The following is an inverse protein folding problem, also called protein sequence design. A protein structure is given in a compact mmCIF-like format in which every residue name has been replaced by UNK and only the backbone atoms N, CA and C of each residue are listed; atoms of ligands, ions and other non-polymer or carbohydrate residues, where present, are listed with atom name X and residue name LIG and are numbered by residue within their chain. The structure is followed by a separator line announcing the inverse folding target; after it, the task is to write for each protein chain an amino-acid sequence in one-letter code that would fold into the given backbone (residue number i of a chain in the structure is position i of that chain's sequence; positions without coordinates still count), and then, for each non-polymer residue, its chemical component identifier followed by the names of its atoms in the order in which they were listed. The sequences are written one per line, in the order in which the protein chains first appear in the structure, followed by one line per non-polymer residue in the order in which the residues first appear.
data_IF_407634977893
#
_entry.id   IF_407634977893
#
_cell.length_a   1.000
_cell.length_b   1.000
_cell.length_c   1.000
_cell.angle_alpha   90.00
_cell.angle_beta   90.00
_cell.angle_gamma   90.00
#
_symmetry.space_group_name_H-M   'P 1'
#
loop_
_entity.id
_entity.type
_entity.pdbx_description
1 polymer ?
#
# COMPACT_ATOMS: atom_id res chain seq x y z
N UNK A 1 35.91 -70.89 -100.52
CA UNK A 1 35.84 -71.50 -101.71
C UNK A 1 36.88 -71.45 -102.31
N UNK A 2 37.36 -72.98 -102.52
CA UNK A 2 38.72 -72.91 -103.57
C UNK A 2 38.55 -72.52 -104.60
N UNK A 3 38.72 -72.09 -105.47
CA UNK A 3 38.79 -71.14 -106.72
C UNK A 3 39.69 -72.30 -107.48
N UNK A 4 39.07 -73.60 -108.04
CA UNK A 4 39.84 -74.68 -108.74
C UNK A 4 39.94 -73.90 -110.26
N UNK A 5 41.33 -73.05 -110.26
CA UNK A 5 41.32 -72.88 -112.15
C UNK A 5 41.56 -73.78 -112.85
N UNK A 6 40.82 -74.27 -113.42
CA UNK A 6 41.22 -75.69 -114.70
C UNK A 6 41.91 -74.67 -115.50
N UNK A 7 43.14 -74.64 -115.55
CA UNK A 7 44.04 -74.10 -116.59
C UNK A 7 43.75 -75.24 -117.73
N UNK A 8 43.24 -75.09 -118.69
CA UNK A 8 43.26 -75.71 -120.36
C UNK A 8 44.47 -75.43 -120.78
N UNK A 9 44.67 -77.08 -121.63
CA UNK A 9 46.32 -76.86 -122.43
C UNK A 9 46.19 -76.45 -123.50
N UNK A 10 46.45 -76.14 -124.39
CA UNK A 10 46.43 -75.29 -126.29
C UNK A 10 46.14 -76.90 -126.74
N UNK A 11 46.49 -77.52 -126.76
CA UNK A 11 46.12 -79.22 -127.39
C UNK A 11 44.40 -79.42 -126.99
N UNK A 12 44.32 -79.54 -125.72
CA UNK A 12 42.94 -79.76 -125.14
C UNK A 12 41.52 -78.57 -125.61
N UNK A 13 42.58 -77.49 -126.19
CA UNK A 13 41.84 -75.97 -126.38
C UNK A 13 41.01 -76.21 -128.67
N UNK A 14 41.91 -77.23 -128.43
CA UNK A 14 41.61 -77.42 -130.34
C UNK A 14 40.59 -78.90 -130.84
N UNK A 15 40.00 -79.44 -129.67
CA UNK A 15 38.46 -80.45 -129.67
C UNK A 15 37.50 -79.23 -129.08
N UNK A 16 36.76 -79.67 -130.05
CA UNK A 16 35.08 -78.82 -130.28
C UNK A 16 34.63 -79.29 -129.07
N UNK A 17 34.74 -80.51 -128.89
CA UNK A 17 34.01 -81.40 -127.58
C UNK A 17 34.27 -80.87 -126.48
N UNK A 18 35.57 -80.59 -125.77
CA UNK A 18 36.03 -80.18 -124.73
C UNK A 18 35.92 -78.87 -124.45
N UNK A 19 36.08 -77.69 -125.48
CA UNK A 19 35.39 -76.44 -125.51
C UNK A 19 33.81 -76.09 -124.98
N UNK A 20 33.52 -77.14 -125.82
CA UNK A 20 31.59 -77.43 -125.41
C UNK A 20 31.54 -77.71 -124.35
N UNK A 21 31.88 -78.73 -123.31
CA UNK A 21 31.56 -78.91 -122.14
C UNK A 21 32.49 -78.24 -120.86
N UNK A 22 33.23 -77.34 -121.23
CA UNK A 22 33.89 -76.21 -120.65
C UNK A 22 32.94 -75.27 -120.42
N UNK A 23 32.37 -74.46 -121.76
CA UNK A 23 31.37 -73.63 -121.60
C UNK A 23 30.05 -74.27 -121.12
N UNK A 24 29.87 -74.99 -121.25
CA UNK A 24 28.34 -75.60 -120.21
C UNK A 24 28.54 -75.86 -118.97
N UNK A 25 29.93 -75.98 -118.35
CA UNK A 25 30.45 -75.63 -116.73
C UNK A 25 30.17 -74.26 -116.32
N UNK A 26 30.82 -73.68 -117.70
CA UNK A 26 30.98 -71.90 -117.12
C UNK A 26 29.49 -71.61 -117.14
N UNK A 27 28.32 -71.87 -118.18
CA UNK A 27 27.07 -71.77 -117.89
C UNK A 27 26.31 -71.84 -116.54
N UNK A 28 26.54 -73.20 -115.88
CA UNK A 28 25.83 -73.60 -114.92
C UNK A 28 26.54 -73.31 -113.79
N UNK A 29 28.02 -72.82 -113.87
CA UNK A 29 28.19 -72.02 -112.66
C UNK A 29 27.86 -70.29 -112.53
N UNK A 30 27.76 -69.74 -113.68
CA UNK A 30 27.04 -68.86 -113.96
C UNK A 30 25.56 -68.53 -113.68
N UNK A 31 24.75 -69.33 -113.56
CA UNK A 31 23.46 -70.08 -113.62
C UNK A 31 23.46 -69.93 -111.91
N UNK A 32 24.19 -71.13 -111.25
CA UNK A 32 24.54 -70.77 -109.92
C UNK A 32 24.53 -69.46 -108.50
N UNK A 33 25.42 -69.06 -109.73
CA UNK A 33 26.13 -67.85 -109.12
C UNK A 33 25.09 -66.92 -108.94
N UNK A 34 24.44 -66.47 -110.46
CA UNK A 34 23.11 -65.91 -109.91
C UNK A 34 22.60 -65.78 -109.04
N UNK A 35 21.92 -67.29 -109.51
CA UNK A 35 20.69 -67.57 -107.93
C UNK A 35 21.04 -67.54 -106.62
N UNK A 36 22.60 -67.71 -106.28
CA UNK A 36 23.24 -67.36 -105.33
C UNK A 36 22.94 -66.00 -104.75
N UNK A 37 23.53 -64.57 -105.70
CA UNK A 37 23.09 -63.49 -105.84
C UNK A 37 21.36 -63.16 -105.30
N UNK A 38 20.63 -63.75 -106.28
CA UNK A 38 19.07 -63.78 -106.11
C UNK A 38 18.74 -63.82 -104.68
N UNK A 39 19.71 -64.87 -104.39
CA UNK A 39 18.87 -65.42 -102.11
C UNK A 39 19.67 -63.90 -101.93
N UNK A 40 20.70 -63.67 -101.66
CA UNK A 40 21.50 -62.84 -101.29
C UNK A 40 20.89 -61.55 -100.96
N UNK A 41 20.34 -61.14 -102.52
CA UNK A 41 19.74 -59.81 -102.33
C UNK A 41 18.21 -59.97 -101.83
N UNK A 42 17.48 -61.11 -101.43
CA UNK A 42 16.30 -61.05 -100.69
C UNK A 42 16.71 -61.10 -99.39
N UNK A 43 17.80 -61.60 -99.15
CA UNK A 43 17.74 -61.46 -97.58
C UNK A 43 18.90 -60.19 -97.29
N UNK A 44 19.32 -59.39 -97.46
CA UNK A 44 19.76 -57.91 -97.94
C UNK A 44 18.44 -57.10 -97.24
N UNK A 45 17.21 -57.35 -98.19
CA UNK A 45 16.10 -56.89 -98.41
C UNK A 45 15.10 -56.87 -96.49
N UNK A 46 15.45 -58.01 -96.19
CA UNK A 46 14.46 -58.91 -95.61
C UNK A 46 15.10 -57.88 -94.14
N UNK A 47 16.63 -58.11 -94.06
CA UNK A 47 17.56 -57.53 -92.81
C UNK A 47 17.15 -56.27 -93.19
N UNK A 48 17.50 -55.41 -94.41
CA UNK A 48 16.74 -54.03 -93.99
C UNK A 48 15.40 -53.62 -93.61
N UNK A 49 13.84 -54.49 -93.87
CA UNK A 49 12.87 -54.13 -93.63
C UNK A 49 12.82 -54.45 -92.15
N UNK A 50 13.59 -55.92 -91.49
CA UNK A 50 13.49 -55.88 -89.95
C UNK A 50 14.14 -55.00 -89.27
N UNK A 51 15.48 -54.02 -89.56
CA UNK A 51 16.00 -53.02 -89.39
C UNK A 51 15.12 -51.88 -89.16
N UNK A 52 14.60 -51.61 -90.16
CA UNK A 52 13.70 -50.51 -90.00
C UNK A 52 12.43 -50.74 -89.15
N UNK A 53 12.07 -52.08 -88.94
CA UNK A 53 10.77 -52.28 -88.01
C UNK A 53 11.49 -51.90 -86.98
N UNK A 54 12.81 -52.52 -86.26
CA UNK A 54 13.63 -52.54 -84.93
C UNK A 54 13.52 -51.33 -84.65
N UNK A 55 13.96 -50.09 -85.35
CA UNK A 55 14.18 -48.86 -85.37
C UNK A 55 12.99 -48.30 -84.71
N UNK A 56 11.53 -48.13 -85.50
CA UNK A 56 10.46 -48.16 -84.96
C UNK A 56 9.80 -48.41 -83.46
N UNK A 57 10.24 -49.53 -83.23
CA UNK A 57 10.54 -50.50 -82.05
C UNK A 57 11.02 -49.30 -80.93
N UNK A 58 12.51 -49.58 -81.18
CA UNK A 58 12.93 -48.42 -80.43
C UNK A 58 12.65 -46.79 -80.14
N UNK A 59 12.25 -46.47 -81.25
CA UNK A 59 11.90 -45.21 -81.06
C UNK A 59 10.25 -45.38 -80.12
N UNK A 60 9.54 -45.71 -80.13
CA UNK A 60 8.13 -46.64 -79.34
C UNK A 60 8.60 -46.59 -77.54
N UNK A 61 9.79 -47.69 -77.56
CA UNK A 61 10.57 -47.86 -76.51
C UNK A 61 10.65 -46.19 -75.41
N UNK A 62 11.52 -45.79 -76.31
CA UNK A 62 12.35 -44.23 -76.04
C UNK A 62 11.29 -43.40 -75.53
N UNK A 63 10.09 -43.34 -76.49
CA UNK A 63 8.82 -42.56 -75.92
C UNK A 63 8.20 -43.44 -74.65
N UNK A 64 7.96 -44.19 -74.35
CA UNK A 64 7.36 -44.92 -73.29
C UNK A 64 8.41 -44.57 -72.09
N UNK A 65 9.81 -44.83 -72.21
CA UNK A 65 10.60 -44.12 -70.83
C UNK A 65 10.73 -42.81 -71.06
N UNK A 66 10.29 -41.15 -71.63
CA UNK A 66 10.33 -40.26 -71.50
C UNK A 66 9.37 -40.43 -70.72
N UNK A 67 7.94 -40.77 -70.90
CA UNK A 67 6.21 -40.54 -70.61
C UNK A 67 6.49 -41.05 -69.13
N UNK A 68 7.08 -42.48 -68.62
CA UNK A 68 7.62 -42.91 -67.60
C UNK A 68 8.42 -41.87 -66.41
N UNK A 69 9.40 -41.91 -67.08
CA UNK A 69 10.34 -40.63 -66.42
C UNK A 69 9.46 -38.99 -66.16
N UNK A 70 8.60 -38.79 -67.09
CA UNK A 70 7.78 -37.68 -66.68
C UNK A 70 6.84 -37.94 -65.19
N UNK A 71 6.17 -39.15 -65.62
CA UNK A 71 5.38 -40.06 -64.42
C UNK A 71 5.65 -40.23 -62.98
N UNK A 72 7.03 -40.71 -62.73
CA UNK A 72 7.75 -40.51 -62.10
C UNK A 72 8.27 -39.34 -61.38
N UNK A 73 8.18 -38.41 -62.34
CA UNK A 73 8.03 -36.72 -61.51
C UNK A 73 7.43 -36.25 -60.66
N UNK A 74 6.22 -36.50 -61.64
CA UNK A 74 4.92 -36.31 -61.41
C UNK A 74 4.23 -36.51 -59.41
N UNK A 75 5.35 -37.69 -59.71
CA UNK A 75 4.68 -38.73 -58.32
C UNK A 75 5.63 -38.18 -57.61
N UNK A 76 6.64 -37.89 -57.72
CA UNK A 76 7.62 -37.47 -56.07
C UNK A 76 7.32 -35.94 -55.89
N UNK A 77 6.74 -35.26 -57.25
CA UNK A 77 6.37 -33.45 -56.80
C UNK A 77 4.85 -34.00 -55.57
N UNK A 78 3.54 -35.16 -56.27
CA UNK A 78 2.95 -35.01 -55.78
C UNK A 78 2.94 -35.77 -54.03
N UNK A 79 4.07 -36.77 -53.56
CA UNK A 79 4.70 -37.17 -52.67
C UNK A 79 5.03 -35.57 -51.72
N UNK A 80 6.23 -35.37 -52.37
CA UNK A 80 6.34 -33.84 -51.77
C UNK A 80 5.15 -33.14 -51.37
N UNK A 81 4.12 -32.88 -52.01
CA UNK A 81 2.72 -31.69 -51.75
C UNK A 81 1.99 -32.52 -50.98
N UNK A 82 1.90 -34.03 -51.08
CA UNK A 82 0.96 -34.77 -49.69
C UNK A 82 1.97 -33.95 -48.15
N UNK A 83 3.34 -34.23 -48.16
CA UNK A 83 3.93 -34.10 -46.94
C UNK A 83 4.08 -33.12 -46.33
N UNK A 84 4.20 -31.65 -47.33
CA UNK A 84 3.94 -30.61 -46.78
C UNK A 84 2.99 -30.06 -46.59
N UNK A 85 1.78 -30.46 -46.61
CA UNK A 85 0.49 -30.25 -46.82
C UNK A 85 0.04 -30.87 -45.08
N UNK A 86 0.41 -32.06 -45.03
CA UNK A 86 0.32 -32.47 -43.64
C UNK A 86 1.33 -31.71 -42.53
N UNK A 87 2.64 -31.32 -43.07
CA UNK A 87 3.27 -30.70 -42.01
C UNK A 87 2.54 -29.29 -41.53
N UNK A 88 1.82 -28.49 -42.98
CA UNK A 88 1.11 -27.80 -42.59
C UNK A 88 -0.22 -27.75 -41.79
N UNK A 89 -0.45 -28.87 -42.11
CA UNK A 89 -1.92 -29.24 -40.98
C UNK A 89 -1.63 -29.46 -39.62
N UNK A 90 -0.68 -29.74 -39.25
CA UNK A 90 0.08 -30.57 -38.38
C UNK A 90 0.69 -28.94 -37.29
N UNK A 91 1.08 -27.98 -37.76
CA UNK A 91 1.52 -26.60 -37.66
C UNK A 91 0.07 -25.65 -37.26
N UNK A 92 -0.88 -26.03 -38.09
CA UNK A 92 -2.41 -25.21 -37.72
C UNK A 92 -2.59 -25.75 -36.56
N UNK A 93 -3.12 -27.13 -36.54
CA UNK A 93 -3.94 -27.59 -35.27
C UNK A 93 -2.86 -26.99 -34.08
N UNK A 94 -1.38 -27.46 -34.12
CA UNK A 94 -0.21 -26.92 -33.14
C UNK A 94 -0.66 -25.20 -32.55
N UNK A 95 -0.74 -24.38 -33.73
CA UNK A 95 -0.69 -23.01 -33.26
C UNK A 95 -2.88 -23.50 -32.72
N UNK A 96 -3.72 -23.47 -32.69
CA UNK A 96 -4.80 -23.86 -32.18
C UNK A 96 -4.86 -24.25 -31.10
N UNK A 97 -4.55 -25.19 -30.59
CA UNK A 97 -4.09 -25.74 -29.40
C UNK A 97 -3.36 -24.77 -28.43
N UNK A 98 -2.27 -24.03 -29.13
CA UNK A 98 -1.41 -23.24 -27.98
C UNK A 98 -2.53 -21.72 -27.99
N UNK A 99 -3.78 -21.71 -28.76
CA UNK A 99 -4.27 -20.50 -28.39
C UNK A 99 -5.24 -20.90 -27.38
N UNK A 100 -5.84 -21.72 -27.54
CA UNK A 100 -6.62 -23.02 -26.62
C UNK A 100 -6.03 -23.09 -25.18
N UNK A 101 -4.91 -23.11 -25.30
CA UNK A 101 -4.13 -23.20 -23.67
C UNK A 101 -3.55 -22.05 -23.18
N UNK A 102 -3.46 -20.87 -23.99
CA UNK A 102 -3.44 -19.61 -23.30
C UNK A 102 -4.81 -19.20 -23.03
N UNK A 103 -5.70 -19.18 -23.63
CA UNK A 103 -7.35 -19.14 -23.23
C UNK A 103 -7.60 -19.98 -22.02
N UNK A 104 -7.18 -20.89 -21.69
CA UNK A 104 -7.50 -21.79 -20.82
C UNK A 104 -6.66 -20.96 -19.66
N UNK A 105 -5.83 -21.11 -19.59
CA UNK A 105 -4.99 -20.20 -18.31
C UNK A 105 -5.24 -18.88 -18.10
N UNK A 106 -5.93 -17.99 -19.07
CA UNK A 106 -6.88 -16.59 -18.37
C UNK A 106 -7.76 -17.33 -17.61
N UNK A 107 -8.59 -18.18 -18.21
CA UNK A 107 -10.17 -18.82 -17.51
C UNK A 107 -9.97 -19.02 -16.26
N UNK A 108 -8.38 -19.49 -15.96
CA UNK A 108 -7.81 -20.62 -14.92
C UNK A 108 -7.80 -19.22 -13.57
N UNK A 109 -7.19 -18.24 -14.63
CA UNK A 109 -6.51 -16.66 -13.46
C UNK A 109 -7.64 -15.62 -13.49
N UNK A 110 -8.68 -16.01 -14.29
CA UNK A 110 -9.76 -15.16 -13.52
C UNK A 110 -10.84 -15.97 -12.75
N UNK A 111 -11.03 -17.20 -13.06
CA UNK A 111 -11.67 -18.30 -11.38
C UNK A 111 -10.78 -17.94 -10.40
N UNK A 112 -9.85 -18.19 -10.25
CA UNK A 112 -8.76 -17.69 -9.00
C UNK A 112 -8.98 -16.42 -8.49
N UNK A 113 -9.07 -15.07 -8.96
CA UNK A 113 -9.63 -13.57 -8.92
C UNK A 113 -11.19 -13.73 -8.38
N UNK A 114 -12.04 -14.59 -8.96
CA UNK A 114 -13.56 -14.71 -8.49
C UNK A 114 -13.30 -15.37 -7.45
N UNK A 115 -13.03 -16.71 -7.50
CA UNK A 115 -12.66 -17.17 -6.00
C UNK A 115 -12.27 -16.56 -4.67
N UNK A 116 -11.53 -15.39 -4.60
CA UNK A 116 -10.64 -15.08 -3.94
C UNK A 116 -11.63 -13.33 -3.54
N UNK A 117 -12.29 -13.31 -4.41
CA UNK A 117 -13.38 -12.31 -4.12
C UNK A 117 -14.83 -12.84 -3.77
N UNK A 118 -15.20 -13.79 -3.79
CA UNK A 118 -16.25 -14.56 -3.02
C UNK A 118 -15.44 -15.21 -1.75
N UNK A 119 -13.95 -15.14 -1.52
CA UNK A 119 -14.24 -15.15 0.39
C UNK A 119 -13.98 -14.15 0.75
N UNK A 120 -13.61 -13.41 -0.06
CA UNK A 120 -13.78 -11.18 0.91
C UNK A 120 -15.39 -10.98 0.77
N UNK A 121 -16.20 -11.47 -0.26
CA UNK A 121 -17.81 -11.63 0.47
C UNK A 121 -17.96 -11.92 1.39
N UNK A 122 -17.51 -13.45 1.48
CA UNK A 122 -18.34 -14.34 2.57
C UNK A 122 -17.16 -13.58 3.83
N UNK A 123 -16.35 -13.47 3.89
CA UNK A 123 -16.27 -12.52 5.27
C UNK A 123 -17.01 -11.32 5.79
N UNK A 124 -17.50 -10.89 4.48
CA UNK A 124 -18.82 -9.50 4.80
C UNK A 124 -20.21 -9.75 5.14
N UNK A 125 -20.16 -11.58 6.09
CA UNK A 125 -21.01 -12.34 6.32
C UNK A 125 -22.15 -11.10 7.02
N UNK A 126 -23.29 -10.87 6.79
CA UNK A 126 -24.05 -10.01 6.95
C UNK A 126 -24.66 -10.17 8.32
N UNK A 127 -24.95 -11.33 9.16
CA UNK A 127 -24.92 -11.95 10.26
C UNK A 127 -23.86 -11.62 11.13
N UNK A 128 -22.54 -12.00 10.75
CA UNK A 128 -21.74 -11.68 11.55
C UNK A 128 -21.45 -10.13 11.96
N UNK A 129 -21.95 -9.28 10.54
CA UNK A 129 -21.80 -7.31 10.50
C UNK A 129 -23.12 -7.10 11.55
N UNK A 130 -24.19 -7.78 11.74
CA UNK A 130 -25.39 -7.76 12.45
C UNK A 130 -25.34 -7.67 13.92
N UNK A 131 -24.39 -9.14 14.43
CA UNK A 131 -24.12 -8.73 15.87
C UNK A 131 -22.76 -8.08 15.83
N UNK A 132 -21.93 -7.39 14.95
CA UNK A 132 -21.05 -6.06 16.19
C UNK A 132 -21.61 -5.08 15.55
N UNK A 133 -22.70 -4.95 14.69
CA UNK A 133 -23.74 -3.20 15.26
C UNK A 133 -24.27 -3.47 16.19
N UNK A 134 -24.89 -4.74 16.80
CA UNK A 134 -25.73 -4.27 17.94
C UNK A 134 -24.64 -4.60 19.46
N UNK A 135 -23.55 -5.45 19.48
CA UNK A 135 -22.35 -5.13 20.23
C UNK A 135 -21.91 -4.02 20.17
N UNK A 136 -21.61 -3.11 19.53
CA UNK A 136 -21.01 -1.54 18.84
C UNK A 136 -22.08 -0.37 20.11
N UNK A 137 -23.59 -1.11 19.49
CA UNK A 137 -24.51 0.20 20.30
C UNK A 137 -24.53 -0.39 21.42
N UNK A 138 -24.48 -1.71 22.08
CA UNK A 138 -24.66 -2.06 23.52
C UNK A 138 -23.44 -1.56 24.19
N UNK A 139 -21.96 -1.51 23.64
CA UNK A 139 -20.62 -0.75 24.07
C UNK A 139 -21.21 1.23 24.51
N UNK A 140 -21.55 1.45 23.30
CA UNK A 140 -21.83 2.66 22.99
C UNK A 140 -23.01 3.36 24.45
N UNK A 141 -23.92 2.75 24.64
CA UNK A 141 -25.15 2.66 25.54
C UNK A 141 -24.31 2.84 26.85
N UNK A 142 -23.36 1.93 27.18
CA UNK A 142 -22.60 1.67 28.20
C UNK A 142 -21.79 2.55 28.80
N UNK A 143 -20.98 2.72 27.59
CA UNK A 143 -20.10 4.39 27.38
C UNK A 143 -20.97 5.63 27.77
N UNK A 144 -22.18 5.60 27.29
CA UNK A 144 -22.65 6.78 27.74
C UNK A 144 -23.36 6.81 28.76
N UNK A 145 -23.87 5.58 29.76
CA UNK A 145 -24.17 5.80 30.92
C UNK A 145 -22.99 5.85 31.83
N UNK A 146 -21.78 5.93 31.70
CA UNK A 146 -20.57 5.58 32.42
C UNK A 146 -20.01 6.75 32.71
N UNK A 147 -20.24 7.46 31.56
CA UNK A 147 -19.69 9.53 31.01
C UNK A 147 -21.06 10.23 31.76
N UNK A 148 -22.23 9.61 31.62
CA UNK A 148 -23.06 10.35 32.64
C UNK A 148 -22.69 10.55 34.16
N UNK A 149 -22.42 8.93 34.79
CA UNK A 149 -22.03 8.91 36.22
C UNK A 149 -20.75 9.45 36.35
N UNK A 150 -19.31 9.86 35.62
CA UNK A 150 -18.13 10.30 35.79
C UNK A 150 -18.92 11.74 35.34
N UNK A 151 -19.47 12.43 34.82
CA UNK A 151 -19.60 14.01 34.73
C UNK A 151 -20.54 14.34 36.09
N UNK A 152 -21.57 13.16 36.71
CA UNK A 152 -22.37 13.63 37.58
C UNK A 152 -21.39 13.55 39.31
N UNK A 153 -20.46 12.68 39.12
CA UNK A 153 -19.65 12.76 40.28
C UNK A 153 -18.28 14.06 39.74
N UNK A 154 -18.32 14.36 38.85
CA UNK A 154 -17.39 15.63 38.72
C UNK A 154 -17.85 16.72 38.97
N UNK A 155 -19.39 16.46 39.08
CA UNK A 155 -20.12 17.88 39.92
C UNK A 155 -20.44 17.69 40.98
N UNK A 156 -20.46 16.72 41.52
CA UNK A 156 -20.98 16.27 42.90
C UNK A 156 -19.08 17.21 43.95
N UNK A 157 -18.23 16.25 43.18
CA UNK A 157 -16.90 17.07 43.62
C UNK A 157 -16.34 18.58 43.81
N UNK A 158 -16.87 19.42 42.22
CA UNK A 158 -17.03 20.53 41.91
C UNK A 158 -17.34 21.21 43.23
N UNK A 159 -18.93 20.91 43.61
CA UNK A 159 -19.64 21.88 44.79
C UNK A 159 -18.77 21.36 46.19
N UNK A 160 -18.20 20.17 46.14
CA UNK A 160 -18.16 19.78 47.77
C UNK A 160 -16.27 21.13 47.79
N UNK A 161 -15.68 21.03 46.28
CA UNK A 161 -14.79 21.48 46.49
C UNK A 161 -14.93 23.17 46.87
N UNK A 162 -15.97 23.99 46.06
CA UNK A 162 -16.52 25.15 46.51
C UNK A 162 -16.99 25.49 48.07
N UNK A 163 -17.51 24.18 48.71
CA UNK A 163 -17.40 23.96 50.10
C UNK A 163 -16.89 24.29 50.88
N UNK A 164 -15.84 23.81 50.35
CA UNK A 164 -14.50 23.32 51.20
C UNK A 164 -13.39 24.48 51.33
N UNK A 165 -13.42 25.44 50.05
CA UNK A 165 -12.59 26.38 49.61
C UNK A 165 -13.10 27.78 50.72
N UNK A 166 -14.54 27.91 50.59
CA UNK A 166 -15.64 28.72 50.89
C UNK A 166 -15.23 28.92 52.64
N UNK A 167 -15.09 27.60 53.39
CA UNK A 167 -15.06 27.54 54.74
C UNK A 167 -13.69 27.51 54.94
N UNK A 168 -12.70 27.01 54.15
CA UNK A 168 -11.22 27.66 54.48
C UNK A 168 -11.28 28.90 54.43
N UNK A 169 -11.74 30.05 53.39
CA UNK A 169 -11.63 31.22 53.56
C UNK A 169 -12.09 31.73 54.78
N UNK A 170 -13.38 31.74 55.15
CA UNK A 170 -13.86 31.86 56.78
C UNK A 170 -13.22 31.60 57.54
N UNK A 171 -12.36 30.30 57.73
CA UNK A 171 -11.56 30.30 59.00
C UNK A 171 -10.03 31.06 58.90
N UNK A 172 -9.37 31.23 57.67
CA UNK A 172 -8.73 32.12 57.44
C UNK A 172 -8.93 33.40 58.00
N UNK A 173 -9.71 34.09 57.95
CA UNK A 173 -10.09 35.49 58.33
C UNK A 173 -10.41 35.15 59.99
N UNK A 174 -10.80 34.48 60.39
CA UNK A 174 -10.96 33.89 61.96
C UNK A 174 -10.07 34.15 62.66
N UNK A 175 -8.68 33.36 61.90
CA UNK A 175 -7.75 32.97 62.38
C UNK A 175 -7.15 34.46 62.31
N UNK A 176 -7.07 35.51 61.25
CA UNK A 176 -6.89 36.64 61.34
C UNK A 176 -7.27 37.69 62.61
N UNK A 177 -8.37 37.54 62.46
CA UNK A 177 -8.79 38.48 63.74
C UNK A 177 -8.77 37.75 64.91
N UNK A 178 -8.43 36.81 65.61
CA UNK A 178 -8.12 36.14 66.26
C UNK A 178 -6.26 36.34 66.64
N UNK A 179 -5.70 36.30 65.71
CA UNK A 179 -3.91 36.92 66.34
C UNK A 179 -4.34 38.41 66.40
N UNK A 180 -5.06 39.16 65.44
CA UNK A 180 -5.12 40.51 66.26
C UNK A 180 -5.11 41.08 67.78
N UNK A 181 -6.06 40.34 68.58
CA UNK A 181 -6.86 40.91 69.83
C UNK A 181 -5.06 39.68 70.99
N UNK A 182 -4.54 39.56 69.96
CA UNK A 182 -3.75 38.32 71.18
C UNK A 182 -2.13 39.44 71.37
N UNK A 183 -1.90 40.24 70.36
CA UNK A 183 -0.61 40.43 70.26
C UNK A 183 -0.40 41.98 70.74
N UNK A 184 -0.05 42.30 71.48
CA UNK A 184 0.58 43.88 72.02
C UNK A 184 1.41 44.52 70.59
N UNK A 185 1.26 45.77 70.19
CA UNK A 185 2.37 46.32 69.18
C UNK A 185 3.16 47.01 70.13
N UNK A 186 3.21 47.25 71.29
CA UNK A 186 3.75 47.65 72.22
C UNK A 186 3.74 47.51 73.67
N UNK A 187 4.94 47.56 74.28
CA UNK A 187 5.27 47.10 75.70
C UNK A 187 5.78 48.24 76.46
N UNK A 188 5.96 48.48 77.74
CA UNK A 188 6.33 49.51 78.40
C UNK A 188 7.86 48.80 78.71
N UNK A 189 8.86 49.67 79.00
CA UNK A 189 10.21 48.76 79.55
C UNK A 189 10.25 48.27 80.88
N UNK A 190 9.37 49.00 81.94
CA UNK A 190 8.94 48.32 82.75
C UNK A 190 8.02 47.51 82.85
N UNK A 191 7.22 47.05 81.53
CA UNK A 191 6.33 45.80 81.74
C UNK A 191 5.00 46.31 82.01
N UNK A 192 4.84 46.95 82.43
CA UNK A 192 3.78 47.71 83.56
C UNK A 192 2.68 48.10 82.34
N UNK A 193 2.76 48.22 81.22
CA UNK A 193 1.52 48.62 79.85
C UNK A 193 1.77 48.06 79.25
N UNK A 194 0.72 47.94 78.18
CA UNK A 194 1.06 47.34 76.73
C UNK A 194 -0.44 48.01 75.82
N UNK A 195 0.14 47.77 74.65
CA UNK A 195 -0.62 48.78 73.21
C UNK A 195 -1.39 47.76 72.78
N UNK A 196 -2.37 47.57 72.64
CA UNK A 196 -3.03 46.25 71.50
C UNK A 196 -3.98 46.93 70.52
N UNK A 197 -4.08 46.66 68.90
CA UNK A 197 -4.61 47.24 68.27
C UNK A 197 -6.35 46.53 68.60
N UNK A 198 -7.43 47.38 68.60
CA UNK A 198 -8.43 47.40 68.97
C UNK A 198 -10.09 47.79 68.26
N UNK A 199 -10.66 46.37 67.61
CA UNK A 199 -11.88 47.17 66.87
C UNK A 199 -12.78 47.20 67.73
N UNK A 200 -12.40 46.98 69.34
CA UNK A 200 -13.81 46.95 70.03
C UNK A 200 -14.62 48.11 70.03
N UNK A 201 -15.93 47.79 70.08
CA UNK A 201 -17.24 48.91 70.13
C UNK A 201 -17.41 48.36 71.59
N UNK A 202 -17.83 49.97 72.20
CA UNK A 202 -18.22 49.31 73.67
C UNK A 202 -19.76 49.63 73.66
N UNK A 203 -20.57 49.31 74.29
CA UNK A 203 -21.84 48.59 74.11
C UNK A 203 -23.29 50.01 73.57
N UNK A 204 -22.75 51.19 74.12
CA UNK A 204 -23.16 52.01 74.25
C UNK A 204 -22.78 52.88 73.29
N UNK A 205 -22.34 52.66 72.06
CA UNK A 205 -21.09 53.48 71.09
C UNK A 205 -22.58 53.06 70.00
N UNK A 206 -22.49 53.94 68.94
CA UNK A 206 -22.48 53.77 67.43
C UNK A 206 -21.55 53.28 67.13
N UNK A 207 -22.50 52.29 66.41
CA UNK A 207 -21.06 51.32 65.38
C UNK A 207 -20.85 52.18 64.09
N UNK A 208 -19.52 52.82 63.30
CA UNK A 208 -19.25 53.57 62.54
C UNK A 208 -19.89 52.90 61.43
N UNK A 209 -20.25 53.87 60.45
CA UNK A 209 -21.47 53.35 59.48
C UNK A 209 -20.30 52.96 58.26
N UNK A 210 -18.90 52.64 58.28
CA UNK A 210 -17.84 52.73 57.21
C UNK A 210 -17.16 51.29 57.76
N UNK A 211 -16.37 50.52 56.00
CA UNK A 211 -15.62 49.98 56.79
C UNK A 211 -14.28 50.11 57.20
N UNK A 212 -14.41 51.44 57.19
CA UNK A 212 -12.93 51.99 58.67
C UNK A 212 -14.00 51.72 59.57
N UNK A 213 -13.88 50.61 60.00
CA UNK A 213 -13.28 49.97 61.73
C UNK A 213 -12.24 51.36 62.40
N UNK A 214 -13.24 51.92 62.95
CA UNK A 214 -12.71 52.86 64.21
C UNK A 214 -11.64 51.95 64.77
N UNK A 215 -10.20 51.89 64.25
CA UNK A 215 -8.85 51.01 64.92
C UNK A 215 -8.56 52.00 65.58
N UNK A 216 -8.91 51.57 67.01
CA UNK A 216 -8.77 52.15 68.16
C UNK A 216 -7.22 51.43 68.75
N UNK A 217 -6.66 51.78 69.80
CA UNK A 217 -5.60 51.66 70.49
C UNK A 217 -6.18 51.43 72.17
N UNK A 218 -5.62 49.84 72.49
CA UNK A 218 -6.53 49.41 74.06
C UNK A 218 -4.99 49.82 74.98
N UNK A 219 -5.06 50.45 75.85
CA UNK A 219 -4.10 50.37 76.62
C UNK A 219 -4.22 49.69 78.05
N UNK A 220 -3.77 48.38 78.36
CA UNK A 220 -3.79 47.59 79.28
C UNK A 220 -2.91 48.23 80.17
N UNK A 221 -3.30 48.09 81.14
CA UNK A 221 -2.07 47.93 82.52
C UNK A 221 -2.10 46.22 82.97
N UNK A 222 -0.82 45.83 82.67
CA UNK A 222 -0.61 44.30 83.25
C UNK A 222 -0.45 44.09 84.44
N UNK A 223 -0.14 45.29 85.46
CA UNK A 223 -0.23 44.68 87.08
C UNK A 223 -1.73 44.71 87.64
N UNK A 224 -2.55 45.42 86.91
CA UNK A 224 -3.99 45.82 87.64
C UNK A 224 -4.97 45.05 86.69
N UNK A 225 -4.99 44.97 85.15
CA UNK A 225 -5.49 44.25 84.43
C UNK A 225 -6.92 45.29 83.72
N UNK A 226 -6.54 46.76 84.45
CA UNK A 226 -7.31 47.45 83.81
C UNK A 226 -7.39 48.27 82.30
N UNK A 227 -8.08 47.98 81.50
CA UNK A 227 -7.71 48.62 80.37
C UNK A 227 -8.78 49.33 79.64
N UNK A 228 -7.97 50.73 78.89
CA UNK A 228 -9.13 51.61 78.77
C UNK A 228 -8.63 52.13 77.13
N UNK A 229 -9.77 52.54 76.61
CA UNK A 229 -9.85 52.82 74.91
C UNK A 229 -9.33 54.17 74.64
N UNK A 230 -9.01 54.22 73.64
CA UNK A 230 -8.33 55.75 72.50
C UNK A 230 -9.61 55.98 72.72
N UNK A 231 -9.85 57.82 72.41
CA UNK A 231 -11.31 58.40 72.28
C UNK A 231 -10.75 59.38 70.96
N UNK A 232 -9.69 60.28 70.82
CA UNK A 232 -9.30 60.94 69.79
C UNK A 232 -7.83 61.47 70.31
N UNK A 233 -7.40 61.44 69.00
CA UNK A 233 -6.01 62.58 68.82
C UNK A 233 -6.26 63.94 68.74
N UNK A 234 -5.44 64.15 70.06
CA UNK A 234 -4.98 65.45 71.09
C UNK A 234 -4.55 66.75 69.65
N UNK A 235 -4.76 67.66 68.69
CA UNK A 235 -3.71 68.24 67.69
C UNK A 235 -3.93 69.75 67.94
N UNK A 236 -3.98 70.23 69.47
CA UNK A 236 -3.38 71.59 69.93
C UNK A 236 -3.32 71.46 71.41
N UNK A 237 -2.29 72.08 71.44
CA UNK A 237 -1.80 72.39 73.02
C UNK A 237 0.09 71.74 73.03
N UNK A 238 0.28 71.77 74.39
CA UNK A 238 1.20 71.03 75.15
C UNK A 238 1.44 69.75 75.15
N UNK A 239 0.13 69.11 74.79
CA UNK A 239 -0.08 67.44 74.26
C UNK A 239 -0.46 67.00 72.91
N UNK A 240 -0.14 68.11 71.75
CA UNK A 240 -0.30 67.67 70.66
C UNK A 240 0.96 66.62 70.24
N UNK A 241 0.16 65.42 69.88
CA UNK A 241 0.62 64.07 69.81
C UNK A 241 0.58 63.15 70.54
N UNK A 242 -0.32 63.59 71.52
CA UNK A 242 -1.23 62.33 72.71
C UNK A 242 -2.85 61.98 72.41
N UNK A 243 -2.42 60.87 72.81
CA UNK A 243 -3.88 60.59 72.55
C UNK A 243 -4.95 60.98 73.85
N UNK A 244 -6.33 61.29 73.56
CA UNK A 244 -7.21 60.95 74.50
C UNK A 244 -7.93 59.90 75.09
N UNK A 245 -8.16 59.44 76.17
CA UNK A 245 -8.56 58.11 76.77
C UNK A 245 -9.74 58.20 77.25
N UNK A 246 -10.41 56.93 77.07
CA UNK A 246 -11.65 57.02 77.65
C UNK A 246 -11.87 56.75 79.30
N UNK A 247 -11.77 57.66 79.75
CA UNK A 247 -12.09 57.29 80.89
C UNK A 247 -10.64 58.31 81.85
N UNK A 248 -11.24 58.22 83.18
CA UNK A 248 -10.20 58.86 83.80
C UNK A 248 -9.07 58.72 84.82
N UNK A 249 -8.52 57.39 83.92
CA UNK A 249 -6.97 56.74 84.58
C UNK A 249 -5.95 57.49 83.64
N UNK A 250 -5.45 57.83 84.70
CA UNK A 250 -3.87 58.34 84.19
C UNK A 250 -3.08 57.09 83.51
N UNK A 251 -2.91 57.77 82.11
CA UNK A 251 -2.05 56.91 80.91
C UNK A 251 -0.47 57.43 81.20
N UNK A 252 0.69 57.09 81.12
CA UNK A 252 1.96 57.39 81.04
C UNK A 252 2.21 58.09 79.69
N UNK A 253 2.46 59.19 79.70
CA UNK A 253 3.17 59.90 78.22
C UNK A 253 3.37 58.95 77.15
N UNK A 254 4.51 58.40 77.48
CA UNK A 254 5.15 57.76 76.65
C UNK A 254 4.47 56.24 75.84
N UNK A 255 3.10 56.03 76.93
CA UNK A 255 2.05 55.10 76.11
C UNK A 255 1.58 55.89 75.33
N UNK A 256 0.86 56.88 75.74
CA UNK A 256 -0.23 58.07 75.07
C UNK A 256 0.58 58.81 73.80
N UNK A 257 1.83 58.75 73.68
CA UNK A 257 2.59 59.19 72.34
C UNK A 257 2.96 58.14 71.08
N UNK A 258 2.72 56.53 72.08
CA UNK A 258 3.48 55.66 70.82
C UNK A 258 1.77 55.33 70.74
N UNK A 259 1.04 55.21 71.34
CA UNK A 259 -0.25 54.92 70.72
C UNK A 259 -0.38 56.12 69.40
N UNK A 260 -0.36 57.34 70.26
CA UNK A 260 -0.58 58.47 68.91
C UNK A 260 0.47 58.08 67.34
N UNK A 261 1.17 57.55 67.33
CA UNK A 261 2.05 57.41 66.09
C UNK A 261 1.51 56.04 65.71
N UNK A 262 1.26 55.23 66.30
CA UNK A 262 0.88 53.85 65.98
C UNK A 262 -0.82 53.96 65.25
N UNK A 263 -1.45 55.41 65.63
CA UNK A 263 -3.00 55.37 65.08
C UNK A 263 -2.98 56.17 63.65
N UNK A 264 -1.82 56.93 63.89
CA UNK A 264 -1.45 57.93 62.33
C UNK A 264 -1.00 56.96 61.65
N UNK A 265 0.37 56.06 61.85
CA UNK A 265 0.60 55.09 60.79
C UNK A 265 -0.56 53.97 60.63
N UNK A 266 -1.60 53.84 61.25
CA UNK A 266 -2.66 53.21 60.84
C UNK A 266 -3.36 53.82 59.60
N UNK A 267 -3.45 55.37 60.13
CA UNK A 267 -4.46 55.96 59.44
C UNK A 267 -3.96 56.68 57.86
N UNK A 268 -2.48 56.29 57.67
CA UNK A 268 -1.90 56.23 56.33
C UNK A 268 -2.11 55.12 55.44
N UNK A 269 -1.90 54.03 56.32
CA UNK A 269 -1.88 52.82 55.60
C UNK A 269 -3.65 52.86 55.24
N UNK A 270 -4.42 52.84 55.43
CA UNK A 270 -5.80 52.73 54.85
C UNK A 270 -6.30 53.94 53.83
N UNK A 271 -5.30 54.96 53.94
CA UNK A 271 -5.27 55.99 52.58
C UNK A 271 -4.90 55.51 51.17
N UNK A 272 -3.51 54.40 51.53
CA UNK A 272 -2.78 53.93 49.98
C UNK A 272 -3.31 52.33 49.61
N UNK A 273 -4.55 52.05 50.06
CA UNK A 273 -5.11 50.97 49.54
C UNK A 273 -6.54 51.70 48.82
#
# INVERSE_FOLDING_TARGET
MASSTSTLSLKSLRDTSTLKSEISKLEAEKKDLLAKLDREQKLVKKLQDDLVSQKKDFEHLEKQFDHFAGIEADFEALQQEVQLERLENLLEKEKTENQGASALKKVREEVKGLQQELKELKKLDPLRLKRQVVDLKKKNQTQGKENKAVNNALVSTRKELKEMTAEKESLAEQLKQSFAESNAFWQSEDGEWALFESGLILKDEKSPKSDDAAKRIRCLNLKTGVAVLSKELLEKGKQKDQLSWLGDLEIPQEASEEAAKRLKAIAAESEED
#
